data_IF_021701795359
#
_entry.id   IF_021701795359
#
_cell.length_a   1.000
_cell.length_b   1.000
_cell.length_c   1.000
_cell.angle_alpha   90.00
_cell.angle_beta   90.00
_cell.angle_gamma   90.00
#
_symmetry.space_group_name_H-M   'P 1'
#
loop_
_entity.id
_entity.type
_entity.pdbx_description
1 polymer ?
#
# COMPACT_ATOMS: atom_id res chain seq x y z
N UNK A 1 -2.11 16.77 16.89
CA UNK A 1 -2.99 15.97 15.46
C UNK A 1 -2.66 16.90 14.33
N UNK A 2 -3.05 17.81 14.74
CA UNK A 2 -3.15 18.82 13.56
C UNK A 2 -1.62 18.98 13.14
N UNK A 3 -0.37 19.41 13.87
CA UNK A 3 0.80 19.64 13.82
C UNK A 3 1.50 18.38 13.00
N UNK A 4 1.07 17.02 13.29
CA UNK A 4 1.66 16.15 12.42
C UNK A 4 1.23 16.21 11.18
N UNK A 5 -0.03 16.49 11.21
CA UNK A 5 -0.84 16.59 9.95
C UNK A 5 0.39 17.85 9.03
N UNK A 6 0.46 19.25 9.51
CA UNK A 6 1.41 19.87 8.66
C UNK A 6 2.66 19.36 8.55
N UNK A 7 3.19 18.61 9.78
CA UNK A 7 4.93 18.07 9.55
C UNK A 7 4.52 16.84 8.21
N UNK A 8 3.52 16.27 8.07
CA UNK A 8 3.39 15.52 6.42
C UNK A 8 3.40 16.41 5.37
N UNK A 9 2.52 16.90 5.28
CA UNK A 9 2.17 17.95 4.38
C UNK A 9 3.43 19.00 3.84
N UNK A 10 4.48 19.38 5.06
CA UNK A 10 5.93 20.09 4.65
C UNK A 10 6.69 18.54 3.66
N UNK A 11 7.29 17.76 4.93
CA UNK A 11 7.37 16.54 4.83
C UNK A 11 7.98 16.19 2.66
N UNK A 12 5.93 16.27 2.47
CA UNK A 12 5.83 15.74 1.00
C UNK A 12 5.95 17.09 -0.09
N UNK A 13 5.79 18.32 0.40
CA UNK A 13 6.59 19.44 -0.37
C UNK A 13 7.87 19.00 -0.58
N UNK A 14 8.57 18.85 0.42
CA UNK A 14 10.42 18.41 0.51
C UNK A 14 10.85 17.95 -0.49
N UNK A 15 9.73 16.47 -1.09
CA UNK A 15 9.60 15.46 -1.75
C UNK A 15 9.55 16.31 -2.90
N UNK A 16 8.84 16.80 -3.45
CA UNK A 16 7.81 17.39 -4.70
C UNK A 16 7.39 16.26 -5.89
N UNK A 17 8.07 15.32 -5.76
CA UNK A 17 6.98 14.69 -6.46
C UNK A 17 7.12 13.15 -5.68
N UNK A 18 5.77 12.13 -5.89
CA UNK A 18 6.17 11.25 -5.05
C UNK A 18 5.28 9.83 -6.11
N UNK A 19 5.79 8.71 -5.95
CA UNK A 19 4.70 7.96 -6.94
C UNK A 19 4.32 6.72 -5.35
N UNK A 20 2.85 6.28 -5.01
CA UNK A 20 2.95 6.09 -3.81
C UNK A 20 2.08 4.64 -4.42
N UNK A 21 2.47 3.86 -3.25
CA UNK A 21 2.09 1.98 -3.19
C UNK A 21 0.96 2.18 -2.46
N UNK A 22 0.00 2.12 -3.43
CA UNK A 22 -1.54 2.38 -3.22
C UNK A 22 -2.23 0.84 -2.85
N UNK A 23 -2.91 0.45 -2.02
CA UNK A 23 -3.69 -0.54 -1.49
C UNK A 23 -4.94 -0.75 -1.62
N UNK A 24 -5.31 0.89 -1.38
CA UNK A 24 -6.84 1.35 -1.08
C UNK A 24 -6.86 0.98 0.29
N UNK A 25 -6.17 0.65 1.22
CA UNK A 25 -5.97 0.20 2.92
C UNK A 25 -6.37 2.08 2.73
N UNK A 26 -6.78 2.05 4.71
CA UNK A 26 -6.43 3.36 5.39
C UNK A 26 -5.67 4.08 5.37
N UNK A 27 -4.50 3.50 5.50
CA UNK A 27 -3.14 4.77 5.74
C UNK A 27 -2.54 5.01 4.16
N UNK A 28 -2.65 4.17 3.23
CA UNK A 28 -2.29 4.57 2.20
C UNK A 28 -3.58 5.21 1.31
N UNK A 29 -4.55 5.74 1.35
CA UNK A 29 -5.88 6.20 1.28
C UNK A 29 -5.25 7.69 1.64
N UNK A 30 -4.86 7.86 2.85
CA UNK A 30 -5.51 9.11 3.63
C UNK A 30 -3.42 9.97 2.91
N UNK A 31 -2.76 8.95 3.02
CA UNK A 31 -1.12 9.39 2.45
C UNK A 31 -1.17 9.54 1.21
N UNK A 32 -1.93 9.15 0.36
CA UNK A 32 -2.09 9.46 -1.51
C UNK A 32 -3.45 10.83 -1.11
N UNK A 33 -4.19 10.85 -0.41
CA UNK A 33 -5.34 12.36 -0.51
C UNK A 33 -4.11 13.22 -0.37
N UNK A 34 -3.98 12.97 0.93
CA UNK A 34 -2.64 14.41 1.38
C UNK A 34 -1.76 14.55 0.64
N UNK A 35 -1.41 13.99 0.12
CA UNK A 35 -0.17 14.29 -1.33
C UNK A 35 -0.78 14.57 -2.42
N UNK A 36 -1.99 14.22 -2.98
CA UNK A 36 -2.04 15.06 -4.25
C UNK A 36 -2.57 16.37 -3.82
N UNK A 37 -2.91 16.47 -2.73
CA UNK A 37 -3.78 18.00 -1.94
C UNK A 37 -2.84 18.63 -1.84
N UNK A 38 -1.31 18.50 -1.89
CA UNK A 38 -0.41 19.48 -1.82
C UNK A 38 0.59 19.66 -3.14
N UNK A 39 0.62 18.66 -3.85
CA UNK A 39 1.64 17.91 -4.53
C UNK A 39 0.77 18.23 -6.14
N UNK A 40 -0.78 18.41 -5.99
CA UNK A 40 -1.10 17.99 -7.34
C UNK A 40 -0.87 16.92 -8.18
N UNK A 41 -0.34 17.02 -9.61
CA UNK A 41 -0.06 16.40 -11.13
C UNK A 41 0.79 15.72 -10.53
N UNK A 42 1.77 16.17 -9.31
CA UNK A 42 3.39 15.82 -9.07
C UNK A 42 3.30 13.80 -8.61
N UNK A 43 2.17 13.77 -8.11
CA UNK A 43 1.49 12.25 -7.16
C UNK A 43 0.99 11.28 -8.05
N UNK A 44 1.38 10.03 -8.35
CA UNK A 44 1.07 9.01 -9.09
C UNK A 44 0.59 8.24 -8.04
N UNK A 45 -0.48 7.38 -8.09
CA UNK A 45 -1.15 5.86 -7.47
C UNK A 45 -0.46 4.98 -8.32
N UNK A 46 0.39 3.94 -8.03
CA UNK A 46 0.54 2.91 -8.24
C UNK A 46 0.40 1.57 -7.54
N UNK A 47 -0.96 0.81 -8.04
CA UNK A 47 -1.54 -0.54 -7.30
C UNK A 47 -1.05 -1.95 -7.96
N UNK A 48 0.02 -2.83 -7.12
CA UNK A 48 -0.05 -4.18 -7.90
C UNK A 48 -1.19 -5.09 -8.15
N UNK A 49 -1.28 -5.31 -9.24
CA UNK A 49 -2.48 -6.48 -9.28
C UNK A 49 -1.93 -7.79 -9.49
N UNK A 50 -2.19 -8.76 -8.31
CA UNK A 50 -1.48 -9.94 -8.05
C UNK A 50 -2.48 -10.86 -8.09
N UNK A 51 -2.33 -12.32 -7.72
CA UNK A 51 -3.22 -13.33 -7.52
C UNK A 51 -3.32 -13.01 -6.07
N UNK A 52 -2.31 -12.46 -5.02
CA UNK A 52 -2.92 -12.16 -3.71
C UNK A 52 -3.48 -11.06 -3.00
N UNK A 53 -3.80 -9.83 -4.38
CA UNK A 53 -4.45 -8.98 -4.10
C UNK A 53 -6.23 -9.16 -4.26
N UNK A 54 -7.11 -8.70 -3.73
CA UNK A 54 -8.22 -8.79 -3.94
C UNK A 54 -8.81 -7.90 -5.04
N UNK A 55 -9.68 -8.44 -6.05
CA UNK A 55 -10.35 -7.95 -6.87
C UNK A 55 -11.26 -6.52 -6.80
N UNK A 56 -11.61 -6.67 -5.17
CA UNK A 56 -12.82 -5.74 -4.59
C UNK A 56 -11.63 -4.37 -4.08
N UNK A 57 -10.43 -4.75 -3.68
CA UNK A 57 -9.34 -3.65 -3.15
C UNK A 57 -8.84 -3.10 -4.44
N UNK A 58 -8.83 -3.96 -5.71
CA UNK A 58 -8.65 -3.07 -6.96
C UNK A 58 -9.88 -2.15 -7.51
N UNK A 59 -10.73 -2.82 -7.60
CA UNK A 59 -11.84 -1.89 -7.99
C UNK A 59 -11.94 -0.28 -6.98
N UNK A 60 -12.01 -0.49 -5.80
CA UNK A 60 -12.27 0.67 -4.71
C UNK A 60 -11.21 1.31 -4.90
N UNK A 61 -9.73 0.99 -5.54
CA UNK A 61 -8.70 1.54 -5.70
C UNK A 61 -8.68 2.57 -7.16
N UNK A 62 -9.27 2.03 -7.92
CA UNK A 62 -9.33 2.34 -9.36
C UNK A 62 -10.48 3.38 -9.26
N UNK A 63 -11.79 3.55 -8.54
CA UNK A 63 -12.57 4.15 -8.50
C UNK A 63 -12.25 5.11 -7.59
N UNK A 64 -11.39 5.19 -6.51
CA UNK A 64 -10.78 6.65 -5.80
C UNK A 64 -10.27 7.33 -6.55
N UNK A 65 -8.86 7.05 -7.16
CA UNK A 65 -8.13 7.66 -7.84
C UNK A 65 -8.84 8.60 -9.12
N UNK A 66 -10.38 7.80 -9.57
CA UNK A 66 -10.69 8.43 -10.61
C UNK A 66 -11.63 9.64 -10.25
N UNK A 67 -12.36 9.23 -8.67
CA UNK A 67 -12.37 10.51 -8.20
C UNK A 67 -12.39 11.38 -7.77
N UNK A 68 -10.96 11.50 -7.37
CA UNK A 68 -10.10 12.37 -6.72
C UNK A 68 -9.14 13.04 -8.17
N UNK A 69 -9.30 12.30 -9.48
CA UNK A 69 -8.34 12.94 -10.30
C UNK A 69 -7.19 12.74 -10.16
N UNK A 70 -6.32 11.63 -9.47
CA UNK A 70 -5.26 11.24 -9.63
C UNK A 70 -4.57 10.22 -10.20
N UNK A 71 -3.68 10.22 -10.93
CA UNK A 71 -3.34 9.44 -12.08
C UNK A 71 -2.71 7.97 -11.41
N UNK A 72 -3.53 7.42 -11.86
CA UNK A 72 -3.46 6.02 -11.40
C UNK A 72 -3.07 4.72 -12.43
N UNK A 73 -1.41 4.23 -12.02
CA UNK A 73 -0.86 2.99 -12.91
C UNK A 73 -0.98 1.90 -11.95
N UNK A 74 -1.49 0.62 -13.13
CA UNK A 74 -1.54 -0.96 -12.30
C UNK A 74 -0.64 -1.62 -13.03
N UNK A 75 0.25 -2.13 -12.29
CA UNK A 75 1.25 -2.54 -12.23
C UNK A 75 0.69 -4.63 -12.53
N UNK A 76 1.54 -5.59 -13.13
CA UNK A 76 1.10 -6.88 -12.89
C UNK A 76 2.21 -7.60 -12.28
N UNK A 77 2.15 -8.20 -11.20
CA UNK A 77 2.59 -8.73 -9.97
C UNK A 77 2.81 -10.20 -10.11
N UNK A 78 3.38 -10.72 -10.68
CA UNK A 78 3.39 -12.68 -11.08
C UNK A 78 4.12 -13.31 -9.49
N UNK A 79 3.67 -13.11 -8.58
CA UNK A 79 4.10 -13.25 -7.01
C UNK A 79 4.48 -14.95 -6.90
N UNK A 80 3.62 -15.79 -7.71
CA UNK A 80 3.74 -17.00 -7.43
C UNK A 80 5.12 -17.84 -8.22
N UNK A 81 5.30 -16.77 -9.60
CA UNK A 81 6.65 -16.67 -10.13
C UNK A 81 8.24 -16.58 -9.41
N UNK A 82 7.81 -15.63 -8.28
CA UNK A 82 9.05 -15.17 -7.59
C UNK A 82 9.31 -16.56 -6.56
N UNK A 83 10.69 -16.44 -7.29
CA UNK A 83 11.25 -17.84 -6.42
C UNK A 83 11.65 -17.30 -4.65
N UNK A 84 11.08 -18.82 -4.67
CA UNK A 84 10.89 -18.92 -2.81
C UNK A 84 9.42 -18.03 -2.33
N UNK A 85 8.67 -17.77 -3.13
CA UNK A 85 7.34 -17.03 -3.01
C UNK A 85 6.18 -17.92 -2.61
N UNK A 86 6.14 -19.03 -3.28
CA UNK A 86 5.50 -19.77 -3.33
C UNK A 86 5.63 -20.86 -2.05
N UNK A 87 6.61 -21.43 -1.36
CA UNK A 87 6.67 -22.21 -0.51
C UNK A 87 6.60 -21.14 0.72
N UNK A 88 6.28 -20.16 0.73
CA UNK A 88 5.63 -19.05 2.07
C UNK A 88 6.40 -19.46 2.92
N UNK A 89 7.72 -19.20 3.01
CA UNK A 89 8.49 -18.66 3.48
C UNK A 89 8.26 -17.48 5.13
N UNK A 90 9.06 -17.75 6.23
CA UNK A 90 8.93 -16.31 7.25
C UNK A 90 8.89 -14.91 6.34
N UNK A 91 10.06 -15.02 5.51
CA UNK A 91 10.32 -13.71 4.73
C UNK A 91 9.32 -13.38 3.71
N UNK A 92 8.46 -13.96 3.66
CA UNK A 92 7.63 -13.88 1.99
C UNK A 92 7.56 -12.47 1.93
N UNK A 93 6.99 -11.66 2.97
CA UNK A 93 6.86 -10.38 2.52
C UNK A 93 7.83 -9.52 2.14
N UNK A 94 9.00 -9.94 2.42
CA UNK A 94 10.21 -8.94 2.35
C UNK A 94 10.02 -9.68 0.58
N UNK A 95 10.01 -10.95 0.64
CA UNK A 95 10.43 -10.95 -1.07
C UNK A 95 9.22 -10.35 -1.71
N UNK A 96 8.22 -10.84 -1.57
CA UNK A 96 7.11 -9.52 -2.41
C UNK A 96 7.03 -8.36 -2.43
N UNK A 97 7.51 -7.43 -1.48
CA UNK A 97 7.67 -6.01 -1.28
C UNK A 97 9.06 -5.67 -2.27
N UNK A 98 9.83 -6.68 -2.43
CA UNK A 98 11.30 -6.42 -2.93
C UNK A 98 10.67 -6.03 -4.49
N UNK A 99 10.38 -7.38 -5.12
CA UNK A 99 9.62 -7.62 -6.51
C UNK A 99 9.06 -5.85 -6.92
N UNK A 100 7.69 -6.15 -5.44
CA UNK A 100 6.91 -4.57 -6.41
C UNK A 100 7.49 -3.36 -5.74
N UNK A 101 8.68 -3.17 -5.16
CA UNK A 101 9.11 -1.86 -4.94
C UNK A 101 9.84 -1.71 -6.55
N UNK A 102 10.68 -2.30 -6.58
CA UNK A 102 11.75 -2.65 -7.43
C UNK A 102 10.99 -2.25 -9.25
N UNK A 103 9.62 -2.59 -9.41
CA UNK A 103 8.60 -2.15 -10.12
C UNK A 103 8.20 -0.80 -10.25
N UNK A 104 7.68 -0.40 -9.06
CA UNK A 104 7.29 0.71 -8.70
C UNK A 104 8.50 2.12 -8.97
N UNK A 105 9.70 1.52 -8.58
CA UNK A 105 10.97 2.40 -9.01
C UNK A 105 10.84 2.38 -10.75
N UNK A 106 10.78 1.59 -11.22
CA UNK A 106 10.58 1.80 -12.95
C UNK A 106 9.82 2.41 -13.19
N UNK A 107 8.41 1.97 -12.95
CA UNK A 107 7.42 2.85 -12.63
C UNK A 107 7.54 4.98 -12.54
N UNK A 108 7.79 4.89 -11.49
CA UNK A 108 8.54 6.14 -11.07
C UNK A 108 9.48 6.96 -11.86
N UNK A 109 10.78 6.11 -12.40
CA UNK A 109 11.56 6.57 -13.62
C UNK A 109 10.95 7.05 -14.83
N UNK A 110 10.24 6.24 -15.47
CA UNK A 110 9.27 6.58 -16.60
C UNK A 110 8.91 7.37 -16.56
N UNK A 111 8.07 7.86 -15.29
CA UNK A 111 7.05 9.15 -15.04
C UNK A 111 7.60 10.17 -14.28
N UNK A 112 8.69 10.13 -14.43
CA UNK A 112 9.91 11.08 -14.10
C UNK A 112 9.40 11.87 -12.28
N UNK A 113 9.26 10.89 -11.74
CA UNK A 113 8.67 10.94 -10.40
C UNK A 113 10.72 10.69 -9.49
N UNK A 114 10.48 11.57 -8.39
CA UNK A 114 11.79 11.58 -7.54
C UNK A 114 11.73 10.92 -6.85
N UNK A 115 10.46 10.45 -5.83
CA UNK A 115 10.75 9.21 -4.61
C UNK A 115 9.18 8.45 -5.09
N UNK A 116 9.79 7.86 -4.02
CA UNK A 116 8.46 6.50 -3.76
C UNK A 116 8.23 6.33 -2.07
N UNK A 117 7.14 6.11 -1.97
CA UNK A 117 6.17 6.22 -0.51
C UNK A 117 5.34 5.26 -0.20
N UNK A 118 5.16 4.75 0.77
CA UNK A 118 4.44 3.63 1.55
C UNK A 118 3.84 3.79 2.37
N UNK A 119 2.60 3.73 2.95
CA UNK A 119 1.90 4.04 3.73
C UNK A 119 2.27 3.29 5.32
N UNK A 120 3.47 2.77 5.63
CA UNK A 120 3.61 2.58 6.69
C UNK A 120 3.68 3.80 8.27
N UNK A 121 2.76 3.46 9.47
CA UNK A 121 2.56 3.99 10.33
C UNK A 121 3.33 4.04 11.35
N UNK A 122 3.57 4.69 13.13
CA UNK A 122 3.79 4.37 13.76
C UNK A 122 3.93 3.25 14.64
N UNK A 123 2.28 2.42 14.40
CA UNK A 123 2.03 1.04 15.55
C UNK A 123 3.18 -0.17 14.57
N UNK A 124 3.26 0.72 13.67
CA UNK A 124 4.24 -0.60 12.82
C UNK A 124 5.55 -0.82 13.61
N UNK A 125 6.16 0.04 13.99
CA UNK A 125 7.21 -0.29 14.68
C UNK A 125 7.16 -1.29 15.75
N UNK A 126 8.16 -2.18 15.61
CA UNK A 126 8.02 -3.44 16.93
C UNK A 126 7.54 -4.75 16.74
N UNK A 127 7.08 -4.49 15.76
CA UNK A 127 6.28 -6.08 14.95
C UNK A 127 7.66 -6.72 14.10
N UNK A 128 7.01 -8.06 14.01
CA UNK A 128 8.16 -8.66 12.95
C UNK A 128 7.74 -8.54 11.40
N UNK A 129 8.34 -7.59 11.24
CA UNK A 129 7.77 -7.02 9.19
C UNK A 129 8.66 -6.97 8.35
N UNK A 130 9.16 -8.08 7.91
CA UNK A 130 10.24 -8.38 6.91
C UNK A 130 9.85 -7.66 5.63
N UNK A 131 9.09 -6.81 5.53
CA UNK A 131 8.56 -6.50 4.23
C UNK A 131 8.89 -4.98 4.31
N UNK A 132 9.46 -4.06 5.62
CA UNK A 132 9.86 -3.03 5.90
C UNK A 132 11.42 -3.28 5.92
N UNK A 133 12.62 -4.13 5.98
CA UNK A 133 13.69 -4.54 5.50
C UNK A 133 14.07 -4.22 3.58
N UNK A 134 12.45 -4.40 2.84
CA UNK A 134 13.11 -4.29 1.57
C UNK A 134 12.53 -2.88 1.28
N UNK A 135 11.33 -2.09 2.26
CA UNK A 135 11.22 -0.82 1.87
C UNK A 135 12.48 0.07 2.22
N UNK A 136 13.41 -0.25 3.48
CA UNK A 136 14.35 0.63 3.69
C UNK A 136 15.70 -0.13 2.28
N UNK A 137 16.34 -1.12 2.15
CA UNK A 137 17.21 -1.43 1.22
C UNK A 137 16.69 -0.57 0.31
N UNK A 138 15.82 -0.43 -0.75
CA UNK A 138 15.26 0.17 -1.77
C UNK A 138 15.32 2.18 -1.67
N UNK A 139 14.86 2.26 -0.28
CA UNK A 139 15.29 3.53 -0.21
C UNK A 139 13.95 4.35 -0.60
N UNK A 140 12.92 3.46 -0.37
CA UNK A 140 11.56 3.87 -0.10
C UNK A 140 11.00 4.69 1.06
N UNK A 141 10.23 5.52 0.66
CA UNK A 141 9.99 6.80 2.07
C UNK A 141 8.58 5.53 3.10
N UNK A 142 8.75 6.51 4.33
CA UNK A 142 7.33 6.34 4.64
C UNK A 142 7.20 7.37 5.84
N UNK A 143 6.23 8.22 4.36
CA UNK A 143 5.79 10.06 5.37
C UNK A 143 5.03 9.96 6.54
N UNK A 144 4.36 8.86 6.59
CA UNK A 144 3.18 8.57 7.96
C UNK A 144 4.60 8.35 9.27
N UNK A 145 5.03 7.44 9.09
CA UNK A 145 5.73 7.79 10.50
C UNK A 145 7.18 8.46 10.47
N UNK A 146 7.80 9.23 9.30
CA UNK A 146 8.36 10.64 9.37
C UNK A 146 7.95 11.66 10.52
N UNK A 147 6.38 11.91 10.05
CA UNK A 147 5.46 13.18 10.49
C UNK A 147 4.68 12.33 12.09
N UNK A 148 5.44 11.02 12.93
CA UNK A 148 4.62 10.50 13.73
C UNK A 148 3.73 9.87 13.92
N UNK A 149 2.92 9.69 12.94
CA UNK A 149 1.38 9.21 12.36
C UNK A 149 0.60 8.18 13.27
N UNK A 150 0.48 7.85 14.17
CA UNK A 150 -0.62 6.20 14.50
C UNK A 150 -1.67 6.22 14.02
N UNK A 151 -2.03 5.05 13.95
CA UNK A 151 -3.08 4.25 13.34
C UNK A 151 -4.53 5.24 13.42
N UNK A 152 -4.92 5.55 14.70
CA UNK A 152 -5.84 6.31 15.50
C UNK A 152 -5.75 7.14 14.73
N UNK A 153 -4.93 8.20 14.56
CA UNK A 153 -4.63 9.64 14.34
C UNK A 153 -4.65 9.93 12.55
N UNK A 154 -4.41 8.60 11.89
CA UNK A 154 -5.22 8.45 11.10
C UNK A 154 -6.34 8.36 10.11
N UNK A 155 -6.93 7.47 11.16
CA UNK A 155 -8.44 7.37 11.13
C UNK A 155 -9.15 8.60 11.39
N UNK A 156 -8.86 9.17 12.28
CA UNK A 156 -9.80 10.70 12.35
C UNK A 156 -9.56 11.90 11.60
N UNK A 157 -8.20 11.58 11.15
CA UNK A 157 -8.08 12.57 10.08
C UNK A 157 -8.34 12.25 8.89
N UNK A 158 -8.57 10.67 8.33
CA UNK A 158 -9.49 10.44 7.13
C UNK A 158 -10.63 10.59 7.21
N UNK A 159 -11.58 10.75 8.45
CA UNK A 159 -12.88 10.78 8.82
C UNK A 159 -12.84 12.59 8.82
N UNK A 160 -12.35 13.06 9.09
CA UNK A 160 -12.30 15.17 8.78
C UNK A 160 -12.31 14.79 7.52
N UNK A 161 -11.19 14.79 6.93
CA UNK A 161 -11.32 15.01 5.12
C UNK A 161 -12.53 13.99 4.25
N UNK A 162 -13.10 13.24 5.11
CA UNK A 162 -14.07 12.65 4.38
C UNK A 162 -13.77 11.53 3.80
N UNK A 163 -12.87 10.60 4.06
CA UNK A 163 -12.46 9.88 3.32
C UNK A 163 -12.91 8.13 3.51
N UNK A 164 -13.57 7.69 2.36
CA UNK A 164 -13.79 6.65 3.08
C UNK A 164 -13.97 5.27 3.23
N UNK A 165 -12.42 5.07 3.50
CA UNK A 165 -11.64 4.19 4.27
C UNK A 165 -11.14 4.56 5.62
N UNK A 166 -12.18 5.55 6.12
CA UNK A 166 -11.40 6.11 7.54
C UNK A 166 -12.07 4.74 8.54
N UNK A 167 -12.87 3.93 8.27
CA UNK A 167 -13.47 3.31 9.12
C UNK A 167 -13.00 1.84 8.59
N UNK A 168 -12.49 1.64 7.51
CA UNK A 168 -12.35 0.33 6.68
C UNK A 168 -11.25 -0.44 7.56
N UNK A 169 -11.56 -1.96 7.87
CA UNK A 169 -10.99 -2.86 8.51
C UNK A 169 -9.50 -2.92 8.01
N UNK A 170 -8.01 -3.35 8.80
CA UNK A 170 -7.33 -4.14 8.43
C UNK A 170 -7.25 -5.16 7.24
N UNK A 171 -6.97 -4.76 6.52
CA UNK A 171 -6.77 -6.30 5.38
C UNK A 171 -5.33 -6.15 4.71
N UNK A 172 -4.77 -7.47 5.16
CA UNK A 172 -3.86 -8.02 4.67
C UNK A 172 -4.06 -8.98 3.67
N UNK A 173 -3.03 -9.19 2.82
CA UNK A 173 -3.11 -9.92 1.67
C UNK A 173 -3.29 -11.47 1.73
N UNK A 174 -4.22 -11.87 0.86
CA UNK A 174 -4.87 -13.34 0.89
C UNK A 174 -3.59 -14.13 1.12
N UNK A 175 -2.57 -13.98 0.73
CA UNK A 175 -0.87 -15.30 0.90
C UNK A 175 -1.19 -14.81 2.83
N UNK A 176 -1.81 -14.02 3.47
CA UNK A 176 -1.68 -14.10 4.84
C UNK A 176 -2.49 -14.83 5.53
N UNK A 177 -3.32 -15.71 4.54
CA UNK A 177 -4.08 -16.93 5.39
C UNK A 177 -3.41 -18.03 5.28
N UNK A 178 -2.67 -18.32 4.51
CA UNK A 178 -1.63 -19.82 4.93
C UNK A 178 -0.52 -20.02 5.83
N UNK A 179 -0.64 -20.52 6.47
CA UNK A 179 0.77 -20.82 7.81
C UNK A 179 1.66 -20.99 6.99
N UNK A 180 2.71 -20.67 7.83
CA UNK A 180 4.02 -20.96 7.05
C UNK A 180 4.91 -22.15 6.98
N UNK A 181 5.42 -22.05 5.30
CA UNK A 181 5.63 -23.44 5.02
C UNK A 181 4.34 -24.20 4.72
N UNK A 182 3.51 -24.30 4.30
CA UNK A 182 2.54 -24.39 3.01
C UNK A 182 2.42 -23.77 1.86
N UNK A 183 2.26 -24.63 1.24
CA UNK A 183 2.09 -23.76 -0.59
C UNK A 183 1.21 -23.10 -1.10
N UNK A 184 1.56 -22.01 -1.14
CA UNK A 184 1.07 -21.01 -1.98
C UNK A 184 0.49 -21.47 -3.14
N UNK A 185 -0.67 -21.71 -3.74
CA UNK A 185 -1.32 -21.62 -5.36
C UNK A 185 -2.38 -20.73 -5.57
N UNK A 186 -2.54 -20.22 -6.77
CA UNK A 186 -3.53 -19.49 -7.63
C UNK A 186 -5.29 -20.32 -7.15
N UNK A 187 -4.96 -21.28 -6.82
CA UNK A 187 -5.96 -21.77 -6.60
C UNK A 187 -6.87 -21.79 -5.08
N UNK A 188 -5.58 -22.29 -4.39
CA UNK A 188 -6.11 -21.67 -2.65
C UNK A 188 -6.19 -20.21 -2.55
N UNK A 189 -5.37 -19.54 -3.38
CA UNK A 189 -5.70 -18.16 -2.89
C UNK A 189 -7.07 -17.57 -3.58
N UNK A 190 -7.65 -18.33 -4.91
CA UNK A 190 -8.85 -17.97 -5.27
C UNK A 190 -9.87 -18.48 -4.74
N UNK A 191 -9.80 -19.70 -4.06
CA UNK A 191 -10.86 -20.38 -2.64
C UNK A 191 -11.17 -19.32 -1.42
N UNK A 192 -9.89 -18.86 -1.02
CA UNK A 192 -9.64 -17.50 0.20
C UNK A 192 -10.81 -16.76 -0.12
N UNK A 193 -10.08 -16.39 -1.44
CA UNK A 193 -10.94 -14.86 -2.00
C UNK A 193 -12.38 -14.96 -1.98
N UNK A 194 -12.85 -16.20 -2.68
CA UNK A 194 -14.35 -16.13 -2.58
C UNK A 194 -14.96 -16.07 -1.21
N UNK A 195 -14.05 -17.36 -0.29
CA UNK A 195 -14.90 -16.99 1.58
C UNK A 195 -14.92 -16.00 1.47
N UNK A 196 -14.22 -15.44 1.80
CA UNK A 196 -13.91 -13.82 2.01
C UNK A 196 -15.34 -12.98 1.82
N UNK A 197 -15.04 -12.84 0.32
CA UNK A 197 -16.39 -12.48 -0.31
C UNK A 197 -17.52 -12.55 0.34
N UNK A 198 -17.78 -14.24 0.16
CA UNK A 198 -18.81 -14.69 0.73
C UNK A 198 -19.43 -14.07 1.97
N UNK A 199 -18.02 -13.69 3.08
CA UNK A 199 -18.71 -13.75 4.29
C UNK A 199 -18.89 -11.91 4.30
N UNK A 200 -18.44 -11.08 3.77
CA UNK A 200 -18.54 -10.05 3.36
C UNK A 200 -19.64 -9.49 2.57
N UNK A 201 -20.68 -10.38 1.90
CA UNK A 201 -21.81 -10.12 1.35
C UNK A 201 -23.04 -10.19 2.61
N UNK A 202 -22.67 -11.26 3.58
CA UNK A 202 -23.74 -11.71 4.69
C UNK A 202 -23.86 -10.59 5.64
#
# INVERSE_FOLDING_TARGET
>A
MNKKLEALQEYLKELGSVAIAFSSGVDSTFLLKVAHDVLGDQVIAVTAQSCSFPKRELEEAKAFCKKEGIKHIICESEELQIEGFSHNPKNRCYICKHELFEKIINIAKEQKIAYIAEGSNMDDNGDYRPGLQAVAELGVTSPLRHSKLAKEEIRILSRNLGLPTWDKQSFACLSSRFVYGEEITRDKLSMVDKAEQLLLDL
#
